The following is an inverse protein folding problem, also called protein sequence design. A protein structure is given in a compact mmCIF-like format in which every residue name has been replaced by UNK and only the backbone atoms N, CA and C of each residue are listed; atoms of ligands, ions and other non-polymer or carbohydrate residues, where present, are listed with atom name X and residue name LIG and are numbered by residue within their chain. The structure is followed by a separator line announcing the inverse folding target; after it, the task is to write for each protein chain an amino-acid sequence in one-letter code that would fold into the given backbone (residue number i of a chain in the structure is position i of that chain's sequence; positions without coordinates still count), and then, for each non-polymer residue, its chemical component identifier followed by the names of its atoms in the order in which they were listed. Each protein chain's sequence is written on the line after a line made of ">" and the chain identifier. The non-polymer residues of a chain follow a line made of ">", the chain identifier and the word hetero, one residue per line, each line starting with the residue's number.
data_IF_660060864669
#
_entry.id   IF_660060864669
#
_cell.length_a   1.000
_cell.length_b   1.000
_cell.length_c   1.000
_cell.angle_alpha   90.00
_cell.angle_beta   90.00
_cell.angle_gamma   90.00
#
_symmetry.space_group_name_H-M   'P 1'
#
loop_
_entity.id
_entity.type
_entity.pdbx_description
1 polymer ?
#
# COMPACT_ATOMS: atom_id res chain seq x y z
N UNK A 1 -24.80 3.77 34.47
CA UNK A 1 -23.29 4.50 33.84
C UNK A 1 -22.65 3.02 32.65
N UNK A 2 -23.41 3.07 31.71
CA UNK A 2 -22.59 1.20 31.12
C UNK A 2 -21.31 1.98 30.24
N UNK A 3 -20.22 1.58 30.99
CA UNK A 3 -18.66 1.84 30.12
C UNK A 3 -18.77 1.36 29.05
N UNK A 4 -18.93 2.25 28.05
CA UNK A 4 -18.66 1.90 26.43
C UNK A 4 -17.10 0.91 26.58
N UNK A 5 -17.65 -0.16 25.87
CA UNK A 5 -16.15 -1.36 25.67
C UNK A 5 -15.29 -0.61 24.20
N UNK A 6 -14.33 0.00 24.61
CA UNK A 6 -13.39 -0.04 23.49
C UNK A 6 -12.92 -1.04 22.79
N UNK A 7 -13.12 -1.04 21.50
CA UNK A 7 -12.47 -2.06 20.45
C UNK A 7 -11.09 -1.60 20.22
N UNK A 8 -10.18 -2.38 20.24
CA UNK A 8 -8.94 -3.04 19.63
C UNK A 8 -8.81 -2.89 18.12
N UNK A 9 -8.47 -1.96 17.23
CA UNK A 9 -8.10 -2.02 16.04
C UNK A 9 -7.38 -1.85 16.04
N UNK A 10 -6.25 -2.79 14.80
CA UNK A 10 -4.70 -2.77 14.39
C UNK A 10 -4.02 -3.84 15.10
N UNK A 11 -2.86 -3.29 14.52
CA UNK A 11 -1.60 -4.29 14.90
C UNK A 11 -0.77 -3.87 15.89
N UNK A 12 -0.22 -4.35 17.04
CA UNK A 12 1.02 -3.30 17.93
C UNK A 12 1.34 -2.05 17.61
N UNK A 13 1.71 -1.70 16.56
CA UNK A 13 2.63 -0.38 16.72
C UNK A 13 1.30 0.73 15.96
N UNK A 14 0.37 0.31 15.25
CA UNK A 14 -0.90 1.38 14.79
C UNK A 14 -2.18 0.59 15.59
N UNK A 15 -2.19 0.21 16.96
CA UNK A 15 -3.27 -0.11 17.70
C UNK A 15 -4.14 1.53 18.14
N UNK A 16 -5.10 1.04 17.80
CA UNK A 16 -6.18 2.34 17.74
C UNK A 16 -7.27 1.73 19.16
N UNK A 17 -8.37 2.28 19.75
CA UNK A 17 -8.98 1.68 20.24
C UNK A 17 -10.39 2.87 20.08
N UNK A 18 -11.35 2.38 20.14
CA UNK A 18 -12.63 3.14 19.19
C UNK A 18 -13.77 2.26 20.41
N UNK A 19 -14.93 3.33 20.76
CA UNK A 19 -16.51 2.79 20.61
C UNK A 19 -17.14 1.98 19.69
N UNK A 20 -17.49 0.81 19.61
CA UNK A 20 -18.01 0.39 18.60
C UNK A 20 -19.62 1.00 18.03
N UNK A 21 -20.30 1.52 19.46
CA UNK A 21 -21.59 1.99 19.82
C UNK A 21 -21.88 3.44 18.69
N UNK A 22 -20.51 3.84 18.66
CA UNK A 22 -19.92 5.73 18.09
C UNK A 22 -19.67 5.20 16.78
N UNK A 23 -19.78 4.10 16.35
CA UNK A 23 -18.71 3.85 14.45
C UNK A 23 -17.51 3.96 15.05
N UNK A 24 -16.80 3.50 13.64
CA UNK A 24 -15.87 4.26 13.27
C UNK A 24 -15.41 5.71 13.82
N UNK A 25 -14.94 6.10 14.76
CA UNK A 25 -14.58 7.34 15.28
C UNK A 25 -14.58 8.82 14.66
N UNK A 26 -13.63 8.75 13.37
CA UNK A 26 -13.83 9.63 12.00
C UNK A 26 -13.22 9.10 10.70
N UNK A 27 -14.13 9.10 10.18
CA UNK A 27 -13.38 8.08 8.99
C UNK A 27 -14.18 7.18 8.13
N UNK A 28 -14.31 7.34 6.76
CA UNK A 28 -15.12 6.34 5.88
C UNK A 28 -14.01 5.41 5.43
N UNK A 29 -14.42 4.39 5.62
CA UNK A 29 -14.41 2.98 5.48
C UNK A 29 -14.69 2.06 4.57
N UNK A 30 -14.01 0.98 3.83
CA UNK A 30 -14.04 0.29 3.05
C UNK A 30 -13.48 -0.83 3.06
N UNK A 31 -13.73 -2.11 2.87
CA UNK A 31 -13.51 -3.43 2.55
C UNK A 31 -13.91 -4.13 1.55
N UNK A 32 -13.48 -4.95 0.55
CA UNK A 32 -13.68 -5.99 0.07
C UNK A 32 -12.93 -6.76 -0.97
N UNK A 33 -13.36 -7.52 -1.03
CA UNK A 33 -12.66 -9.10 -1.91
C UNK A 33 -13.11 -8.77 -3.20
N UNK A 34 -12.36 -9.04 -4.40
CA UNK A 34 -12.47 -9.27 -5.61
C UNK A 34 -11.81 -10.54 -6.20
N UNK A 35 -13.10 -11.55 -7.56
CA UNK A 35 -12.42 -12.02 -8.10
C UNK A 35 -11.66 -11.33 -9.21
N UNK A 36 -10.61 -12.29 -9.14
CA UNK A 36 -9.26 -11.80 -10.34
C UNK A 36 -9.51 -12.44 -12.00
N UNK A 37 -10.61 -12.38 -11.97
CA UNK A 37 -11.17 -12.93 -13.20
C UNK A 37 -11.83 -12.04 -13.83
N UNK A 38 -10.52 -10.91 -15.12
CA UNK A 38 -10.76 -10.04 -15.92
C UNK A 38 -11.34 -8.57 -14.88
N UNK A 39 -10.56 -8.35 -13.93
CA UNK A 39 -10.55 -7.19 -13.15
C UNK A 39 -9.61 -6.08 -13.45
N UNK A 40 -10.56 -5.33 -13.38
CA UNK A 40 -9.95 -3.94 -14.04
C UNK A 40 -9.89 -2.96 -13.11
N UNK A 41 -8.59 -2.45 -12.73
CA UNK A 41 -8.44 -1.70 -11.74
C UNK A 41 -8.84 -0.39 -11.89
N UNK A 42 -8.85 0.65 -12.77
CA UNK A 42 -9.49 1.98 -12.65
C UNK A 42 -11.29 1.80 -12.30
N UNK A 43 -11.91 0.63 -12.36
CA UNK A 43 -13.38 0.63 -11.71
C UNK A 43 -12.93 0.84 -10.42
N UNK A 44 -12.18 -0.23 -9.96
CA UNK A 44 -11.73 -0.60 -8.42
C UNK A 44 -11.48 0.79 -7.74
N UNK A 45 -10.69 1.48 -8.06
CA UNK A 45 -10.44 3.24 -7.90
C UNK A 45 -11.66 3.88 -7.82
N UNK A 46 -12.52 3.86 -8.87
CA UNK A 46 -13.65 4.77 -9.15
C UNK A 46 -14.28 4.06 -7.71
N UNK A 47 -14.59 2.92 -7.67
CA UNK A 47 -15.31 2.38 -6.66
C UNK A 47 -15.06 2.79 -5.34
N UNK A 48 -13.48 2.53 -5.37
CA UNK A 48 -12.79 2.94 -3.74
C UNK A 48 -13.02 4.34 -3.51
N UNK A 49 -12.59 5.08 -4.11
CA UNK A 49 -12.88 6.60 -4.01
C UNK A 49 -14.37 7.17 -3.79
N UNK A 50 -15.09 6.55 -4.43
CA UNK A 50 -17.14 6.98 -4.07
C UNK A 50 -17.35 6.30 -2.46
N UNK A 51 -16.83 5.31 -1.92
CA UNK A 51 -17.25 4.59 -0.92
C UNK A 51 -16.56 4.74 0.35
N UNK A 52 -15.64 5.31 0.28
CA UNK A 52 -14.72 6.32 1.10
C UNK A 52 -14.66 7.98 1.06
N UNK A 53 -16.11 8.40 -0.20
CA UNK A 53 -16.58 9.64 0.07
C UNK A 53 -15.41 10.75 -0.32
N UNK A 54 -14.21 10.35 -0.75
CA UNK A 54 -13.18 11.33 -0.80
C UNK A 54 -13.40 12.27 -1.89
N UNK A 55 -13.28 13.41 -1.58
CA UNK A 55 -13.79 14.83 -2.58
C UNK A 55 -12.74 15.52 -1.99
N UNK A 56 -12.79 16.92 -2.95
CA UNK A 56 -11.81 18.03 -2.52
C UNK A 56 -12.17 18.99 -0.96
N UNK A 57 -13.09 18.29 -0.66
CA UNK A 57 -12.93 19.41 0.94
C UNK A 57 -12.24 18.19 2.36
N UNK A 58 -12.70 16.84 1.57
CA UNK A 58 -11.78 15.49 2.80
C UNK A 58 -10.49 15.72 2.64
N UNK A 59 -10.27 15.71 1.05
CA UNK A 59 -8.45 14.90 0.47
C UNK A 59 -8.35 16.12 -0.30
N UNK A 60 -6.92 16.59 -0.51
CA UNK A 60 -6.47 17.98 -1.25
C UNK A 60 -5.78 17.20 -2.02
N UNK A 61 -6.15 17.84 -3.36
CA UNK A 61 -5.81 17.21 -4.55
C UNK A 61 -4.75 16.34 -4.89
N UNK A 62 -3.56 16.94 -4.47
CA UNK A 62 -2.22 16.08 -4.34
C UNK A 62 -1.78 14.96 -3.48
N UNK A 63 -2.81 15.19 -2.47
CA UNK A 63 -2.66 13.91 -2.11
C UNK A 63 -3.83 12.71 -2.55
N UNK A 64 -4.68 13.25 -3.05
CA UNK A 64 -5.74 12.47 -3.75
C UNK A 64 -4.64 11.98 -4.88
N UNK A 65 -4.19 12.84 -5.77
CA UNK A 65 -2.89 12.28 -7.12
C UNK A 65 -2.04 11.25 -6.34
N UNK A 66 -1.43 11.10 -5.02
CA UNK A 66 -0.68 10.34 -4.81
C UNK A 66 -1.18 9.29 -4.32
N UNK A 67 -2.98 9.46 -4.18
CA UNK A 67 -3.20 7.69 -3.76
C UNK A 67 -3.79 7.11 -4.65
N UNK A 68 -4.05 8.02 -5.87
CA UNK A 68 -4.54 7.22 -7.11
C UNK A 68 -3.38 6.81 -7.93
N UNK A 69 -2.51 7.09 -7.96
CA UNK A 69 -0.85 6.42 -8.48
C UNK A 69 -0.18 5.34 -7.65
N UNK A 70 -0.16 5.72 -6.04
CA UNK A 70 0.13 4.41 -5.42
C UNK A 70 -0.97 3.02 -5.63
N UNK A 71 -2.16 3.43 -4.96
CA UNK A 71 -3.43 2.18 -5.63
C UNK A 71 -3.10 2.03 -6.48
N UNK A 72 -3.36 2.21 -7.92
CA UNK A 72 -3.75 2.17 -9.14
C UNK A 72 -1.96 1.30 -9.12
N UNK A 73 -1.27 1.45 -8.97
CA UNK A 73 0.42 0.89 -9.08
C UNK A 73 0.60 -0.69 -8.34
N UNK A 74 -0.07 -0.46 -7.26
CA UNK A 74 -0.21 -1.87 -6.10
C UNK A 74 -1.47 -2.59 -6.38
N UNK A 75 -2.49 -2.29 -6.61
CA UNK A 75 -3.38 -3.47 -7.29
C UNK A 75 -3.23 -3.63 -8.90
N UNK A 76 -2.44 -3.18 -9.53
CA UNK A 76 -2.04 -3.61 -11.02
C UNK A 76 -1.08 -4.90 -10.78
N UNK A 77 -0.08 -4.53 -10.16
CA UNK A 77 0.98 -5.51 -9.14
C UNK A 77 -0.09 -6.75 -8.77
N UNK A 78 -1.17 -6.75 -8.26
CA UNK A 78 -2.02 -7.92 -7.62
C UNK A 78 -2.89 -8.28 -8.48
N UNK A 79 -3.26 -8.01 -9.42
CA UNK A 79 -3.91 -8.34 -10.71
C UNK A 79 -2.85 -9.20 -11.12
N UNK A 80 -2.23 -8.49 -12.02
CA UNK A 80 -1.33 -8.92 -13.15
C UNK A 80 0.18 -10.02 -12.47
N UNK A 81 0.43 -10.15 -11.55
CA UNK A 81 1.87 -10.72 -11.39
C UNK A 81 1.73 -11.32 -10.13
N UNK A 82 0.54 -11.23 -9.21
CA UNK A 82 0.34 -12.47 -8.02
C UNK A 82 -0.47 -13.86 -8.46
N UNK A 83 -0.74 -13.93 -9.47
CA UNK A 83 -1.43 -15.06 -9.84
C UNK A 83 -2.53 -15.61 -9.10
N UNK A 84 -3.00 -14.25 -8.24
CA UNK A 84 -4.27 -15.07 -7.14
C UNK A 84 -5.44 -15.01 -7.69
N UNK A 85 -6.35 -15.60 -7.48
CA UNK A 85 -7.59 -15.51 -7.99
C UNK A 85 -8.19 -14.68 -6.93
N UNK A 86 -7.78 -14.08 -6.15
CA UNK A 86 -8.70 -12.83 -5.17
C UNK A 86 -7.90 -12.00 -4.33
N UNK A 87 -8.85 -10.78 -4.82
CA UNK A 87 -7.58 -9.75 -4.22
C UNK A 87 -8.46 -9.05 -3.31
N UNK A 88 -8.10 -8.64 -2.31
CA UNK A 88 -8.49 -7.72 -0.80
C UNK A 88 -8.06 -6.56 -0.71
N UNK A 89 -9.29 -5.44 -1.29
CA UNK A 89 -8.84 -4.24 -0.85
C UNK A 89 -9.76 -3.69 0.31
N UNK A 90 -8.68 -2.83 1.38
CA UNK A 90 -9.00 -1.83 2.16
C UNK A 90 -8.74 -0.78 2.51
N UNK A 91 -9.69 0.33 2.45
CA UNK A 91 -9.31 1.98 2.49
C UNK A 91 -10.02 2.38 3.77
N UNK A 92 -8.98 3.23 3.97
CA UNK A 92 -9.89 4.47 5.45
C UNK A 92 -9.08 5.84 5.17
N UNK A 93 -10.03 6.48 4.55
CA UNK A 93 -10.07 7.73 4.71
C UNK A 93 -10.68 8.42 6.37
N UNK A 94 -9.69 9.07 7.56
CA UNK A 94 -10.37 9.69 8.84
C UNK A 94 -9.13 11.52 8.45
N UNK A 95 -9.34 12.11 9.42
CA UNK A 95 -9.21 14.16 9.62
C UNK A 95 -7.99 13.40 9.16
N UNK A 96 -6.87 12.72 9.43
CA UNK A 96 -5.55 13.05 9.41
C UNK A 96 -4.72 12.30 8.59
N UNK A 97 -5.56 11.13 7.93
CA UNK A 97 -4.57 9.86 6.99
C UNK A 97 -5.50 9.50 6.13
N UNK A 98 -5.05 9.52 4.69
CA UNK A 98 -5.11 8.10 3.90
C UNK A 98 -4.77 6.65 3.94
N UNK A 99 -5.40 5.94 3.87
CA UNK A 99 -4.35 4.11 3.99
C UNK A 99 -5.05 3.85 3.04
N UNK A 100 -4.44 2.62 2.37
CA UNK A 100 -4.89 1.76 1.85
C UNK A 100 -4.30 0.40 2.40
N UNK A 101 -4.77 -0.68 2.07
CA UNK A 101 -4.56 -2.12 2.04
C UNK A 101 -4.58 -2.72 0.75
N UNK A 102 -3.72 -3.66 -0.05
CA UNK A 102 -4.29 -4.67 -1.16
C UNK A 102 -3.34 -5.93 -0.70
N UNK A 103 -4.35 -6.83 -0.64
CA UNK A 103 -3.75 -8.04 -0.51
C UNK A 103 -3.92 -9.11 -1.46
N UNK A 104 -3.31 -9.90 -1.70
CA UNK A 104 -3.56 -11.32 -2.48
C UNK A 104 -3.00 -12.40 -2.20
N UNK A 105 -3.64 -13.54 -2.54
CA UNK A 105 -2.78 -14.81 -2.02
C UNK A 105 -1.93 -15.77 -2.62
N UNK A 106 -1.75 -14.71 -3.74
CA UNK A 106 -0.56 -15.70 -4.54
C UNK A 106 1.16 -15.99 -4.33
N UNK A 107 1.76 -16.22 -5.72
CA UNK A 107 2.91 -15.81 -5.04
C UNK A 107 3.86 -15.43 -4.44
N UNK A 108 3.62 -14.12 -4.04
CA UNK A 108 4.64 -13.41 -3.00
C UNK A 108 4.94 -12.34 -3.94
N UNK A 109 5.57 -11.11 -3.87
CA UNK A 109 6.36 -9.83 -4.52
C UNK A 109 7.52 -10.59 -4.31
N UNK A 110 8.16 -10.56 -3.25
CA UNK A 110 9.92 -11.23 -3.10
C UNK A 110 10.13 -12.51 -4.18
N UNK A 111 9.41 -13.71 -3.67
CA UNK A 111 9.70 -14.83 -4.37
C UNK A 111 9.88 -14.93 -5.54
N UNK A 112 8.51 -13.99 -6.83
CA UNK A 112 8.03 -13.63 -7.88
C UNK A 112 9.81 -12.90 -8.49
N UNK A 113 10.30 -11.97 -7.99
CA UNK A 113 11.47 -11.09 -8.03
C UNK A 113 12.45 -12.28 -7.78
N UNK A 114 12.74 -12.73 -6.94
CA UNK A 114 13.47 -13.83 -6.77
C UNK A 114 14.20 -14.79 -8.06
N UNK A 115 12.90 -15.28 -8.36
CA UNK A 115 12.59 -16.29 -9.80
C UNK A 115 12.76 -15.90 -10.95
N UNK A 116 12.72 -14.39 -11.09
CA UNK A 116 12.87 -13.58 -12.31
C UNK A 116 14.03 -12.91 -12.82
N UNK A 117 14.39 -12.86 -11.52
CA UNK A 117 15.92 -12.15 -11.78
C UNK A 117 17.18 -12.92 -10.98
N UNK A 118 16.69 -14.45 -10.51
CA UNK A 118 17.52 -15.09 -9.88
C UNK A 118 18.28 -15.02 -9.30
N UNK A 119 17.95 -14.28 -8.35
CA UNK A 119 18.42 -14.02 -7.14
C UNK A 119 18.61 -14.76 -6.06
N UNK A 120 19.35 -14.52 -4.77
CA UNK A 120 19.96 -15.33 -3.97
C UNK A 120 19.01 -15.82 -2.77
N UNK A 121 18.24 -14.54 -2.60
CA UNK A 121 17.29 -14.23 -1.45
C UNK A 121 16.30 -13.16 -1.29
N UNK A 122 15.24 -13.25 -0.14
CA UNK A 122 14.48 -11.71 -0.60
C UNK A 122 15.24 -10.65 0.09
N UNK A 123 16.57 -10.18 0.22
CA UNK A 123 17.13 -9.14 1.02
C UNK A 123 17.89 -8.80 -0.88
N UNK A 124 18.37 -9.44 -1.62
CA UNK A 124 18.79 -9.01 -2.56
C UNK A 124 17.22 -8.63 -3.56
N UNK A 125 16.57 -9.32 -3.41
CA UNK A 125 14.91 -8.43 -3.91
C UNK A 125 14.55 -7.25 -3.38
N UNK A 126 14.78 -7.17 -2.46
CA UNK A 126 14.48 -5.49 -1.67
C UNK A 126 15.16 -4.93 -2.07
N UNK A 127 16.66 -4.77 -2.31
CA UNK A 127 17.92 -4.26 -2.87
C UNK A 127 17.45 -3.84 -4.14
N UNK A 128 17.10 -4.92 -4.78
CA UNK A 128 16.90 -4.69 -6.31
C UNK A 128 15.92 -3.80 -6.40
N UNK A 129 14.49 -3.89 -6.05
CA UNK A 129 13.51 -3.50 -5.74
C UNK A 129 13.51 -1.35 -5.24
N UNK A 130 14.64 -1.42 -4.38
CA UNK A 130 15.01 -0.13 -3.59
C UNK A 130 15.84 1.21 -4.58
N UNK A 131 16.35 0.16 -5.72
CA UNK A 131 17.42 0.45 -6.60
C UNK A 131 16.65 2.00 -7.25
N UNK A 132 15.17 1.66 -7.61
CA UNK A 132 14.90 2.71 -8.64
C UNK A 132 15.02 2.19 -10.29
N UNK A 133 14.68 3.11 -11.17
CA UNK A 133 14.84 2.83 -12.16
C UNK A 133 17.02 2.58 -12.63
N UNK A 134 16.63 0.77 -13.11
CA UNK A 134 18.15 0.91 -13.63
C UNK A 134 17.61 0.39 -14.79
N UNK A 135 16.84 0.28 -15.27
CA UNK A 135 16.43 -0.41 -16.67
C UNK A 135 16.21 0.49 -17.93
N UNK A 136 17.25 0.57 -19.00
CA UNK A 136 16.73 1.36 -20.26
C UNK A 136 15.50 0.73 -21.22
N UNK A 137 14.55 -0.29 -20.33
CA UNK A 137 13.47 -0.75 -21.22
C UNK A 137 11.85 -0.23 -20.83
N UNK A 138 11.91 0.61 -21.47
CA UNK A 138 10.41 0.94 -20.93
C UNK A 138 9.11 0.39 -21.27
N UNK A 139 9.58 -1.01 -21.05
CA UNK A 139 7.97 -1.82 -21.08
C UNK A 139 8.30 -2.73 -20.09
N UNK A 140 8.76 -2.57 -19.14
CA UNK A 140 9.09 -3.21 -17.51
C UNK A 140 8.90 -2.83 -16.71
N UNK A 141 7.49 -2.27 -16.10
CA UNK A 141 6.69 -1.63 -15.40
C UNK A 141 7.22 -2.50 -13.53
N UNK A 142 7.39 -3.43 -13.41
CA UNK A 142 7.99 -4.64 -12.55
C UNK A 142 8.65 -3.88 -11.60
N UNK A 143 8.96 -2.73 -10.59
CA UNK A 143 9.87 -2.53 -9.61
C UNK A 143 9.80 -0.98 -9.28
N UNK A 144 9.60 -0.22 -10.52
CA UNK A 144 9.57 1.70 -10.34
C UNK A 144 8.07 2.15 -9.48
N UNK A 145 7.22 0.96 -10.03
CA UNK A 145 5.83 1.33 -9.35
C UNK A 145 5.75 1.47 -7.47
N UNK A 146 6.36 -0.06 -7.27
CA UNK A 146 7.03 -0.22 -6.04
C UNK A 146 7.68 1.05 -5.41
N UNK A 147 8.88 1.04 -6.20
CA UNK A 147 9.67 2.00 -5.74
C UNK A 147 9.09 4.01 -5.80
N UNK A 148 8.33 4.05 -6.15
CA UNK A 148 7.83 5.06 -6.64
C UNK A 148 6.39 5.84 -5.01
N UNK A 149 5.88 4.41 -5.20
CA UNK A 149 4.56 4.29 -4.13
C UNK A 149 5.33 4.60 -2.92
N UNK A 150 6.23 4.09 -2.43
CA UNK A 150 7.23 4.20 -0.85
C UNK A 150 7.85 5.13 -0.93
N UNK A 151 8.06 5.92 -1.79
CA UNK A 151 8.66 7.04 -1.89
C UNK A 151 7.40 8.16 -1.50
N UNK A 152 6.31 7.74 -2.02
CA UNK A 152 5.02 9.02 -1.85
C UNK A 152 4.45 8.52 -0.28
N UNK A 153 4.29 7.42 0.14
CA UNK A 153 4.04 7.02 1.75
C UNK A 153 4.71 8.42 2.46
N UNK A 154 4.01 7.96 3.55
CA UNK A 154 4.65 8.27 4.96
C UNK A 154 4.74 7.39 6.12
N UNK A 155 4.09 5.73 5.61
CA UNK A 155 4.35 4.58 5.99
C UNK A 155 3.86 4.08 4.86
N UNK A 156 4.99 3.31 4.27
CA UNK A 156 5.17 2.00 3.45
C UNK A 156 5.39 0.75 4.20
N UNK A 157 4.49 -0.73 3.93
CA UNK A 157 5.08 -1.91 4.36
C UNK A 157 4.41 -2.71 3.18
N UNK A 158 5.43 -3.90 2.65
CA UNK A 158 5.17 -4.72 2.22
C UNK A 158 5.86 -5.80 2.62
N UNK A 159 4.63 -6.77 2.73
CA UNK A 159 4.78 -8.24 3.64
C UNK A 159 4.60 -9.35 2.43
N UNK A 160 5.36 -10.41 2.20
CA UNK A 160 5.41 -11.65 1.72
C UNK A 160 6.36 -12.48 2.09
N UNK A 161 5.55 -13.67 2.30
CA UNK A 161 6.27 -14.67 3.17
C UNK A 161 6.78 -14.66 4.21
N UNK A 162 8.27 -14.83 4.78
CA UNK A 162 8.19 -14.65 5.91
C UNK A 162 9.48 -13.02 6.02
N UNK A 163 9.02 -12.09 5.01
CA UNK A 163 9.95 -10.88 5.16
C UNK A 163 8.70 -9.32 5.01
N UNK A 164 8.77 -8.60 5.82
CA UNK A 164 8.29 -7.29 5.74
C UNK A 164 9.77 -6.53 5.31
N UNK A 165 9.24 -5.51 3.98
CA UNK A 165 9.88 -4.10 4.40
C UNK A 165 8.67 -2.67 4.66
N UNK A 166 9.35 -2.28 5.59
CA UNK A 166 8.63 -1.21 6.24
C UNK A 166 9.48 -0.19 5.83
N UNK A 167 8.84 0.84 5.44
CA UNK A 167 9.48 2.17 4.90
C UNK A 167 8.90 3.37 5.73
N UNK A 168 9.26 4.32 6.67
CA UNK A 168 8.84 5.25 7.26
C UNK A 168 9.69 6.46 6.81
N UNK A 169 8.80 7.91 5.88
CA UNK A 169 9.29 8.84 5.32
C UNK A 169 8.89 9.94 6.24
N UNK A 170 9.47 10.04 7.46
CA UNK A 170 9.73 11.20 8.14
C UNK A 170 10.05 11.94 7.87
N UNK A 171 10.79 12.66 9.13
CA UNK A 171 11.83 13.31 8.72
C UNK A 171 13.10 13.26 8.61
N UNK A 172 13.12 12.07 9.08
CA UNK A 172 14.20 11.50 8.60
C UNK A 172 13.50 9.91 7.70
N UNK A 173 14.03 9.55 6.97
CA UNK A 173 13.59 8.31 6.22
C UNK A 173 14.33 7.08 6.77
N UNK A 174 13.39 6.40 7.15
CA UNK A 174 13.57 4.86 7.89
C UNK A 174 13.37 3.64 6.91
N UNK A 175 13.96 2.89 6.88
CA UNK A 175 14.29 1.66 6.05
C UNK A 175 14.16 0.39 7.18
N UNK A 176 13.39 -0.42 6.94
CA UNK A 176 14.10 -2.04 8.35
C UNK A 176 13.33 -3.16 7.06
N UNK A 177 13.95 -4.22 7.17
CA UNK A 177 13.54 -5.40 6.87
C UNK A 177 13.39 -6.48 7.96
N UNK A 178 12.27 -7.11 8.29
CA UNK A 178 11.67 -7.62 9.61
C UNK A 178 11.53 -9.00 8.93
N UNK A 179 11.54 -9.76 10.13
CA UNK A 179 11.24 -11.54 10.03
C UNK A 179 9.26 -11.06 10.28
N UNK A 180 8.40 -12.01 9.03
CA UNK A 180 7.02 -12.11 9.77
C UNK A 180 6.89 -13.45 10.16
N UNK A 181 6.17 -13.76 10.91
CA UNK A 181 5.54 -14.70 11.69
C UNK A 181 4.20 -14.39 12.02
N UNK A 182 2.99 -15.10 11.63
CA UNK A 182 3.49 -16.47 10.62
C UNK A 182 3.85 -15.89 8.93
N UNK A 183 4.16 -16.96 8.30
CA UNK A 183 4.29 -16.63 7.00
C UNK A 183 2.83 -15.88 6.40
N UNK A 184 3.45 -14.91 5.67
CA UNK A 184 2.62 -14.04 4.81
C UNK A 184 1.95 -15.20 3.17
N UNK A 185 1.35 -15.96 3.29
CA UNK A 185 0.49 -15.89 1.84
C UNK A 185 0.56 -14.84 0.94
N UNK A 186 0.82 -14.65 -0.05
CA UNK A 186 1.25 -13.88 -1.27
C UNK A 186 1.39 -12.46 -0.94
N UNK A 187 0.98 -11.51 -1.49
CA UNK A 187 1.82 -10.09 -0.76
C UNK A 187 0.90 -9.16 -0.29
N UNK A 188 0.95 -8.60 0.84
CA UNK A 188 -0.17 -7.43 1.30
C UNK A 188 0.92 -6.39 1.11
N UNK A 189 0.56 -5.23 0.80
CA UNK A 189 0.89 -3.93 0.53
C UNK A 189 0.35 -3.24 1.77
N UNK A 190 0.62 -2.45 2.74
CA UNK A 190 -0.01 -0.83 3.57
C UNK A 190 0.73 0.07 3.05
N UNK A 191 0.26 0.84 2.55
CA UNK A 191 0.25 2.21 2.02
C UNK A 191 -0.57 3.34 3.22
N UNK A 192 0.31 4.75 3.87
CA UNK A 192 -0.49 5.30 4.20
C UNK A 192 0.30 6.94 4.27
N UNK A 193 -0.18 7.90 4.32
CA UNK A 193 -0.30 9.43 3.53
C UNK A 193 -1.24 10.23 4.46
N UNK A 194 -0.68 11.24 4.98
CA UNK A 194 -0.84 12.50 6.03
C UNK A 194 -1.99 12.98 4.93
N UNK A 195 -3.49 13.65 5.08
CA UNK A 195 -4.50 14.27 4.43
C UNK A 195 -3.68 15.80 4.11
N UNK A 196 -2.66 16.07 5.30
CA UNK A 196 -2.02 17.33 5.94
C UNK A 196 -0.76 17.23 4.87
N UNK A 197 -0.18 15.94 4.06
CA UNK A 197 1.17 16.02 3.61
C UNK A 197 1.08 17.46 2.61
N UNK A 198 2.21 17.75 2.57
CA UNK A 198 2.75 18.77 0.99
C UNK A 198 3.71 18.20 0.25
N UNK A 199 3.37 16.98 0.06
CA UNK A 199 4.41 16.60 -0.65
C UNK A 199 3.92 16.50 -2.12
N UNK A 200 3.95 16.71 -3.30
CA UNK A 200 3.55 16.77 -4.67
C UNK A 200 4.24 15.14 -5.54
N UNK A 201 3.70 14.21 -5.80
CA UNK A 201 3.65 12.95 -6.95
C UNK A 201 4.86 13.68 -8.40
N UNK A 202 4.69 14.88 -8.73
CA UNK A 202 5.88 15.28 -9.73
C UNK A 202 7.27 15.55 -8.90
N UNK A 203 7.42 16.43 -7.92
CA UNK A 203 7.99 16.25 -7.52
C UNK A 203 8.86 15.21 -6.50
N UNK A 204 8.41 14.36 -6.48
CA UNK A 204 8.84 12.87 -5.94
C UNK A 204 9.34 11.65 -7.16
N UNK A 205 8.83 12.52 -8.32
CA UNK A 205 9.33 11.63 -9.69
C UNK A 205 10.60 12.66 -10.18
N UNK A 206 10.51 13.71 -10.09
CA UNK A 206 11.54 14.73 -10.14
C UNK A 206 12.66 14.13 -9.58
N UNK A 207 12.80 14.07 -8.20
CA UNK A 207 13.77 13.68 -7.32
C UNK A 207 14.21 12.58 -7.48
N UNK A 208 13.97 11.12 -8.34
CA UNK A 208 14.51 9.90 -8.68
C UNK A 208 14.15 9.82 -9.83
N UNK A 209 14.22 10.86 -10.84
CA UNK A 209 14.53 10.63 -11.95
C UNK A 209 15.54 11.39 -12.97
N UNK A 210 16.72 10.58 -12.52
CA UNK A 210 18.32 10.93 -13.40
C UNK A 210 18.99 10.11 -14.39
#
# INVERSE_FOLDING_TARGET
>A
MVRGLLVKGGSTRSAYYYDPQKGFPFGHSFTKRYSNDELQEHLILLEARARIGMNKKNCPEHVSSIFDYAFSEMLNNAIEHSHSKQITVSLVLDEATLRFVVEDTGVGVFNSIVKKKRLANNTEAIQDLMKGKTTTAPQAHSGEGIFFTSKCADVFQLQSGETELHISNGKTQELSINSLKPKKRGTRVIFSVSIHSTRHISDIFRAYQT
#
